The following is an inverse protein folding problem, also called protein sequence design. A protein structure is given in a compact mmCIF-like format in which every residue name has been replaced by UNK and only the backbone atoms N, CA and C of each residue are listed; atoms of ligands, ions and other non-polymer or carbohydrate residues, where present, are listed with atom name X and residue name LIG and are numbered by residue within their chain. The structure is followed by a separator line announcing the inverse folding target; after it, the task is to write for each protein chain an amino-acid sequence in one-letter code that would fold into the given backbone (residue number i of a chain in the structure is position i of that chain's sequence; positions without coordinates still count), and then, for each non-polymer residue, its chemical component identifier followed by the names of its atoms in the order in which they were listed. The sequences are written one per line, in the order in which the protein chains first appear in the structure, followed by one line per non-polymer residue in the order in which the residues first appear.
data_IF_177146897580
#
_entry.id   IF_177146897580
#
_cell.length_a   1.000
_cell.length_b   1.000
_cell.length_c   1.000
_cell.angle_alpha   90.00
_cell.angle_beta   90.00
_cell.angle_gamma   90.00
#
_symmetry.space_group_name_H-M   'P 1'
#
loop_
_entity.id
_entity.type
_entity.pdbx_description
1 polymer ?
#
# COMPACT_ATOMS: atom_id res chain seq x y z
N UNK A 1 7.44 78.48 -1.59
CA UNK A 1 7.85 79.64 -1.26
C UNK A 1 7.55 79.76 0.48
N UNK A 2 8.90 79.48 1.29
CA UNK A 2 10.26 79.70 0.88
C UNK A 2 10.71 79.46 2.65
N UNK A 3 11.26 78.65 2.53
CA UNK A 3 12.45 78.60 4.43
C UNK A 3 13.94 78.29 3.44
N UNK A 4 14.47 79.08 3.83
CA UNK A 4 16.01 79.31 3.47
C UNK A 4 16.58 79.10 4.71
N UNK A 5 18.37 79.08 5.22
CA UNK A 5 19.05 79.08 6.09
C UNK A 5 19.24 77.97 6.97
N UNK A 6 20.23 77.35 7.63
CA UNK A 6 21.65 78.27 7.66
C UNK A 6 22.42 76.98 7.85
N UNK A 7 23.56 77.12 7.89
CA UNK A 7 24.81 76.44 8.10
C UNK A 7 25.69 77.08 8.12
N UNK A 8 26.38 76.49 9.52
CA UNK A 8 27.85 77.13 10.43
C UNK A 8 28.24 75.94 10.90
N UNK A 9 29.60 74.96 10.50
CA UNK A 9 30.61 75.21 10.57
C UNK A 9 31.37 76.24 11.47
N UNK A 10 31.97 75.25 12.67
CA UNK A 10 33.34 75.40 13.14
C UNK A 10 33.89 74.16 13.44
N UNK A 11 34.97 74.08 14.07
CA UNK A 11 36.40 74.29 13.33
C UNK A 11 37.97 73.33 13.84
N UNK A 12 38.77 73.25 12.87
CA UNK A 12 40.18 72.61 13.34
C UNK A 12 40.43 71.54 14.37
N UNK A 13 41.83 71.30 15.15
CA UNK A 13 43.07 71.38 14.01
C UNK A 13 43.75 69.76 14.13
N UNK A 14 44.52 69.43 13.53
CA UNK A 14 46.26 69.22 13.43
C UNK A 14 45.84 67.51 14.19
N UNK A 15 46.96 66.28 13.42
CA UNK A 15 47.84 66.28 12.69
C UNK A 15 48.30 65.26 11.74
N UNK A 16 49.00 65.65 11.15
CA UNK A 16 49.93 64.41 10.14
C UNK A 16 51.31 63.76 10.75
N UNK A 17 50.98 62.16 10.45
CA UNK A 17 52.09 61.22 10.07
C UNK A 17 53.52 61.05 10.89
N UNK A 18 54.68 60.14 10.40
CA UNK A 18 54.29 59.18 9.19
C UNK A 18 54.72 57.94 10.06
N UNK A 19 55.01 56.85 9.04
CA UNK A 19 55.55 55.49 8.78
C UNK A 19 56.81 55.08 9.97
N UNK A 20 57.23 53.54 9.82
CA UNK A 20 57.41 52.89 8.70
C UNK A 20 58.14 51.77 9.43
N UNK A 21 58.00 50.49 8.89
CA UNK A 21 58.53 48.99 9.05
C UNK A 21 59.26 48.61 10.44
N UNK A 22 58.42 47.44 10.73
CA UNK A 22 59.01 46.29 10.37
C UNK A 22 60.20 45.75 10.98
N UNK A 23 60.22 44.67 11.86
CA UNK A 23 61.27 43.68 12.28
C UNK A 23 61.29 42.95 13.66
N UNK A 24 60.82 42.08 13.75
CA UNK A 24 61.79 40.67 14.32
C UNK A 24 61.38 40.56 16.40
N UNK A 25 60.54 39.96 16.47
CA UNK A 25 60.80 38.59 17.31
C UNK A 25 60.91 38.87 18.75
N UNK A 26 60.75 37.61 19.26
CA UNK A 26 61.06 36.83 20.04
C UNK A 26 60.82 37.08 21.73
N UNK A 27 60.42 36.12 22.73
CA UNK A 27 60.00 35.81 24.33
C UNK A 27 58.99 36.01 24.77
N UNK A 28 58.04 35.14 24.78
CA UNK A 28 57.90 34.46 25.96
C UNK A 28 58.21 35.22 27.42
N UNK A 29 57.50 34.63 28.79
CA UNK A 29 56.49 33.90 28.87
C UNK A 29 55.76 34.84 29.92
N UNK A 30 54.36 34.51 30.02
CA UNK A 30 53.77 35.02 31.59
C UNK A 30 52.65 33.41 31.71
N UNK A 31 53.01 32.59 32.20
CA UNK A 31 52.05 31.59 32.83
C UNK A 31 50.80 32.01 33.73
N UNK A 32 49.93 31.90 33.09
CA UNK A 32 48.46 31.94 33.42
C UNK A 32 47.94 30.44 33.60
N UNK A 33 48.18 29.84 34.77
CA UNK A 33 47.38 28.79 35.28
C UNK A 33 45.70 28.56 34.73
N UNK A 34 45.46 28.06 33.67
CA UNK A 34 43.95 28.17 33.72
C UNK A 34 43.52 26.48 34.16
N UNK A 35 42.38 26.89 34.91
CA UNK A 35 41.55 25.60 35.62
C UNK A 35 41.28 25.19 34.48
N UNK A 36 41.45 23.82 33.92
CA UNK A 36 40.88 23.31 32.59
C UNK A 36 39.47 22.63 33.66
N UNK A 37 38.16 23.19 33.22
CA UNK A 37 36.89 23.00 33.66
C UNK A 37 36.91 22.28 32.74
N UNK A 38 36.67 20.49 32.68
CA UNK A 38 35.80 19.58 31.66
C UNK A 38 34.51 19.66 31.30
N UNK A 39 34.63 20.44 30.22
CA UNK A 39 33.12 20.41 29.18
C UNK A 39 32.52 19.09 29.17
N UNK A 40 31.72 18.71 30.29
CA UNK A 40 31.38 17.63 30.24
C UNK A 40 30.08 16.93 28.23
N UNK A 41 31.17 17.15 27.20
CA UNK A 41 30.91 16.40 26.06
C UNK A 41 29.31 15.42 26.27
N UNK A 42 28.63 16.16 26.41
CA UNK A 42 27.33 15.48 26.43
C UNK A 42 27.16 14.62 25.61
N UNK A 43 27.46 13.56 24.59
CA UNK A 43 27.71 13.02 23.58
C UNK A 43 26.10 13.03 23.44
N UNK A 44 25.84 13.71 21.87
CA UNK A 44 24.29 13.63 21.43
C UNK A 44 24.09 12.32 21.76
N UNK A 45 22.65 12.11 22.55
CA UNK A 45 21.88 10.92 22.64
C UNK A 45 21.81 10.31 20.91
N UNK A 46 21.62 9.15 20.77
CA UNK A 46 21.49 8.35 19.74
C UNK A 46 20.67 8.88 18.85
N UNK A 47 20.51 9.63 17.95
CA UNK A 47 19.13 9.77 17.44
C UNK A 47 18.20 8.68 17.45
N UNK A 48 17.73 8.68 17.92
CA UNK A 48 16.16 7.71 17.73
C UNK A 48 16.07 7.88 16.26
N UNK A 49 16.73 7.30 15.24
CA UNK A 49 16.36 7.43 13.77
C UNK A 49 14.65 6.99 14.08
N UNK A 50 13.76 8.18 13.73
CA UNK A 50 12.44 7.57 13.93
C UNK A 50 12.30 6.37 12.66
N UNK A 51 11.91 5.13 13.88
CA UNK A 51 11.94 3.32 12.95
C UNK A 51 10.82 3.98 12.12
N UNK A 52 11.47 3.63 10.58
CA UNK A 52 11.09 4.33 10.02
C UNK A 52 9.15 3.45 9.61
N UNK A 53 8.50 4.65 9.66
CA UNK A 53 7.09 4.02 9.82
C UNK A 53 6.66 3.20 8.41
N UNK A 54 6.18 1.92 8.79
CA UNK A 54 6.52 0.77 7.84
C UNK A 54 5.75 1.14 6.48
N UNK A 55 6.63 1.26 5.48
CA UNK A 55 6.03 1.11 3.79
C UNK A 55 4.49 0.69 3.79
N UNK A 56 3.32 1.61 3.26
CA UNK A 56 1.76 1.82 2.88
C UNK A 56 1.84 0.14 1.98
N UNK A 57 1.26 -0.70 2.30
CA UNK A 57 0.78 -1.78 1.58
C UNK A 57 -0.09 -1.45 0.29
N UNK A 58 0.40 -0.90 -0.81
CA UNK A 58 -0.67 -0.32 -2.11
C UNK A 58 -0.05 -0.69 -3.30
N UNK A 59 -1.41 -1.00 -4.19
CA UNK A 59 -1.63 -1.05 -5.39
C UNK A 59 -2.24 -0.28 -6.64
N UNK A 60 -1.39 0.39 -7.23
CA UNK A 60 -2.23 1.49 -7.67
C UNK A 60 -2.04 0.84 -9.43
N UNK A 61 -3.04 1.32 -10.14
CA UNK A 61 -3.27 1.58 -11.21
C UNK A 61 -2.09 2.19 -12.19
N UNK A 62 -1.50 1.93 -12.87
CA UNK A 62 -0.38 2.61 -13.56
C UNK A 62 -1.34 3.59 -14.60
N UNK A 63 -1.10 4.82 -15.13
CA UNK A 63 -1.41 5.79 -15.55
C UNK A 63 -2.23 5.35 -17.13
N UNK A 64 -3.23 5.41 -17.38
CA UNK A 64 -4.27 4.52 -18.69
C UNK A 64 -5.27 5.19 -18.66
N UNK A 65 -5.94 5.57 -19.85
CA UNK A 65 -7.07 6.59 -20.26
C UNK A 65 -8.05 6.25 -19.69
N UNK A 66 -8.33 4.85 -18.89
CA UNK A 66 -9.39 4.67 -18.80
C UNK A 66 -9.33 4.21 -17.05
N UNK A 67 -9.91 5.32 -16.25
CA UNK A 67 -10.06 4.69 -14.74
C UNK A 67 -11.36 4.17 -14.19
N UNK A 68 -11.26 2.96 -14.47
CA UNK A 68 -12.63 1.98 -14.01
C UNK A 68 -13.09 2.30 -12.62
N UNK A 69 -13.98 1.81 -12.13
CA UNK A 69 -14.54 1.93 -10.92
C UNK A 69 -13.48 2.30 -9.52
N UNK A 70 -12.12 1.65 -9.84
CA UNK A 70 -10.99 2.31 -8.71
C UNK A 70 -10.01 2.60 -9.15
N UNK A 71 -9.15 3.03 -8.43
CA UNK A 71 -7.32 3.64 -8.93
C UNK A 71 -7.05 2.80 -8.28
N UNK A 72 -7.09 1.47 -7.48
CA UNK A 72 -5.93 0.66 -7.15
C UNK A 72 -6.34 0.13 -5.61
N UNK A 73 -5.16 -0.44 -4.95
CA UNK A 73 -5.93 -0.99 -3.58
C UNK A 73 -4.73 -0.70 -2.39
N UNK A 74 -5.36 -0.55 -1.25
CA UNK A 74 -4.55 -0.50 0.06
C UNK A 74 -5.18 -1.06 0.57
N UNK A 75 -4.06 -2.11 1.43
CA UNK A 75 -4.20 -2.91 2.44
C UNK A 75 -3.37 -2.69 3.74
N UNK A 76 -4.96 -1.76 4.31
CA UNK A 76 -4.37 -1.24 5.82
C UNK A 76 -3.70 -2.54 6.84
N UNK A 77 -2.62 -2.35 7.67
CA UNK A 77 -2.60 -3.11 9.04
C UNK A 77 -3.04 -3.07 9.96
N UNK A 78 -4.35 -2.11 10.42
CA UNK A 78 -5.09 -2.07 11.06
C UNK A 78 -6.07 -1.34 10.90
N UNK A 79 -7.37 -0.81 11.89
CA UNK A 79 -8.71 0.25 11.52
C UNK A 79 -8.17 1.14 12.16
N UNK A 80 -7.04 1.41 12.71
CA UNK A 80 -6.39 2.97 13.39
C UNK A 80 -6.25 3.92 12.31
N UNK A 81 -7.07 4.73 11.74
CA UNK A 81 -6.64 5.33 10.33
C UNK A 81 -5.80 6.66 11.00
N UNK A 82 -5.65 7.16 12.53
CA UNK A 82 -4.74 7.91 13.11
C UNK A 82 -3.20 7.28 12.69
N UNK A 83 -3.13 6.15 12.74
CA UNK A 83 -1.90 5.40 12.66
C UNK A 83 -1.56 5.28 11.20
N UNK A 84 -2.58 4.89 10.70
CA UNK A 84 -2.46 3.93 8.76
C UNK A 84 -2.16 5.18 8.00
N UNK A 85 -3.16 6.21 8.29
CA UNK A 85 -3.36 7.33 7.06
C UNK A 85 -2.19 7.96 7.00
N UNK A 86 -1.27 8.46 7.79
CA UNK A 86 0.17 9.35 7.59
C UNK A 86 1.17 8.46 6.96
N UNK A 87 0.92 7.06 7.22
CA UNK A 87 1.80 6.50 5.96
C UNK A 87 1.40 6.26 4.69
N UNK A 88 0.39 6.16 4.36
CA UNK A 88 -0.36 6.14 3.14
C UNK A 88 -0.56 7.52 2.55
N UNK A 89 -0.23 8.88 3.41
CA UNK A 89 -0.38 9.86 2.37
C UNK A 89 1.10 10.35 1.87
N UNK A 90 2.14 9.93 2.58
CA UNK A 90 3.59 9.56 2.59
C UNK A 90 3.77 8.90 0.87
N UNK A 91 3.01 8.11 0.71
CA UNK A 91 3.21 7.36 -0.43
C UNK A 91 2.81 8.05 -1.23
N UNK A 92 1.49 8.77 -1.47
CA UNK A 92 0.30 8.89 -2.72
C UNK A 92 0.53 10.77 -2.70
N UNK A 93 1.38 11.67 -1.91
CA UNK A 93 1.38 12.56 -2.16
C UNK A 93 2.65 13.16 -3.21
N UNK A 94 3.73 12.08 -3.54
CA UNK A 94 4.32 12.49 -4.13
C UNK A 94 4.15 11.97 -5.93
N UNK A 95 2.81 11.13 -5.49
CA UNK A 95 2.90 10.28 -6.72
C UNK A 95 1.33 11.25 -7.35
N UNK A 96 0.85 11.89 -6.74
CA UNK A 96 -0.58 12.59 -7.12
C UNK A 96 -0.76 13.56 -6.63
N UNK A 97 0.26 14.25 -5.70
CA UNK A 97 0.27 15.45 -5.27
C UNK A 97 -0.49 15.36 -4.12
N UNK A 98 -0.76 16.27 -2.80
CA UNK A 98 -0.60 16.76 -1.98
C UNK A 98 -2.67 16.44 -1.46
N UNK A 99 -2.75 15.71 -0.61
CA UNK A 99 -4.24 14.83 -0.60
C UNK A 99 -4.81 15.79 0.70
N UNK A 100 -5.86 16.20 0.33
CA UNK A 100 -6.29 17.08 1.51
C UNK A 100 -7.80 16.59 2.45
N UNK A 101 -8.38 15.79 1.33
CA UNK A 101 -9.47 15.42 2.35
C UNK A 101 -9.52 13.52 1.79
N UNK A 102 -9.72 12.59 3.03
CA UNK A 102 -10.14 11.56 2.86
C UNK A 102 -11.15 11.62 3.13
N UNK A 103 -12.16 10.27 2.27
CA UNK A 103 -13.50 9.71 3.10
C UNK A 103 -13.32 8.03 2.84
N UNK A 104 -14.14 7.62 4.24
CA UNK A 104 -14.29 5.98 4.38
C UNK A 104 -15.69 5.94 4.85
N UNK A 105 -16.35 4.77 4.39
CA UNK A 105 -17.37 4.26 5.10
C UNK A 105 -17.22 3.98 6.74
N UNK A 106 -18.06 4.32 7.57
CA UNK A 106 -18.15 3.85 8.83
C UNK A 106 -18.42 2.29 9.05
N UNK A 107 -18.61 1.83 8.34
CA UNK A 107 -19.42 0.44 8.32
C UNK A 107 -17.63 -0.18 9.59
N UNK A 108 -16.41 -0.18 8.75
CA UNK A 108 -15.30 -0.66 9.01
C UNK A 108 -14.28 0.06 9.89
N UNK A 109 -14.74 1.40 10.30
CA UNK A 109 -13.77 2.24 11.21
C UNK A 109 -14.43 2.56 12.25
N UNK A 110 -14.22 2.16 13.65
CA UNK A 110 -14.60 2.07 14.51
C UNK A 110 -14.23 3.55 14.90
N UNK A 111 -13.17 4.58 14.75
CA UNK A 111 -13.35 5.42 15.15
C UNK A 111 -12.44 6.71 13.72
N UNK A 112 -13.02 7.27 13.11
CA UNK A 112 -12.99 8.45 12.39
C UNK A 112 -12.83 9.74 12.64
N UNK A 113 -11.33 10.21 12.86
CA UNK A 113 -10.63 11.16 13.27
C UNK A 113 -11.55 12.38 12.06
N UNK A 114 -11.56 13.77 12.87
CA UNK A 114 -11.89 14.99 11.91
C UNK A 114 -10.71 15.08 11.02
N UNK A 115 -9.44 15.21 11.54
CA UNK A 115 -8.45 16.03 10.57
C UNK A 115 -7.13 15.17 12.03
N UNK A 116 -6.21 14.68 10.53
CA UNK A 116 -5.26 13.77 10.61
C UNK A 116 -3.71 14.54 10.27
N UNK A 117 -3.02 14.78 11.09
CA UNK A 117 -1.35 15.12 10.94
C UNK A 117 -0.72 14.49 10.08
N UNK A 118 -0.12 15.03 8.68
CA UNK A 118 0.64 14.03 8.24
C UNK A 118 1.18 14.82 7.90
N UNK A 119 2.82 14.18 6.91
CA UNK A 119 4.06 15.40 7.00
C UNK A 119 3.47 16.26 5.61
N UNK A 120 3.90 17.74 6.71
CA UNK A 120 3.96 19.18 5.92
C UNK A 120 2.34 19.36 6.04
N UNK A 121 1.21 18.88 6.46
CA UNK A 121 -0.04 18.98 5.94
C UNK A 121 -1.03 18.37 7.04
N UNK A 122 -1.94 19.12 6.96
CA UNK A 122 -3.65 17.83 8.05
C UNK A 122 -4.57 18.21 6.90
N UNK A 123 -4.67 16.20 6.88
CA UNK A 123 -5.72 15.33 5.92
C UNK A 123 -7.07 15.40 6.80
N UNK A 124 -8.43 16.47 6.00
CA UNK A 124 -9.55 16.26 6.48
C UNK A 124 -10.12 14.65 6.28
N UNK A 125 -10.71 14.31 7.57
CA UNK A 125 -11.33 12.78 7.22
C UNK A 125 -12.94 13.12 7.43
N UNK A 126 -13.52 12.26 6.50
CA UNK A 126 -15.02 12.29 6.73
C UNK A 126 -15.31 11.46 6.66
N UNK A 127 -16.92 11.04 6.75
CA UNK A 127 -17.70 9.76 6.20
C UNK A 127 -18.55 9.96 6.00
N UNK A 128 -19.38 9.60 5.32
CA UNK A 128 -20.66 9.50 4.27
C UNK A 128 -21.59 8.48 4.94
N UNK A 129 -22.44 8.42 5.16
CA UNK A 129 -23.62 7.09 5.32
C UNK A 129 -23.77 6.67 4.10
N UNK A 130 -24.60 5.39 3.92
CA UNK A 130 -25.13 4.47 2.89
C UNK A 130 -24.79 4.99 1.24
N UNK A 131 -24.09 5.69 0.55
CA UNK A 131 -23.57 6.22 -0.15
C UNK A 131 -22.25 5.31 -0.92
N UNK A 132 -21.23 5.51 0.09
CA UNK A 132 -19.84 4.60 -0.33
C UNK A 132 -19.83 3.11 -0.13
N UNK A 133 -19.40 2.58 -0.50
CA UNK A 133 -19.05 1.28 -0.72
C UNK A 133 -18.30 1.04 0.73
N UNK A 134 -18.47 -0.23 1.22
CA UNK A 134 -18.02 -0.40 3.05
C UNK A 134 -16.77 -0.45 2.90
N UNK A 135 -16.18 -0.81 1.56
CA UNK A 135 -14.64 -1.28 1.37
C UNK A 135 -13.98 0.08 0.30
N UNK A 136 -14.23 0.70 0.21
CA UNK A 136 -13.87 2.08 -0.55
C UNK A 136 -13.71 3.04 0.39
N UNK A 137 -12.24 3.79 0.21
CA UNK A 137 -11.60 4.44 0.35
C UNK A 137 -11.67 5.61 -0.57
N UNK A 138 -12.23 7.08 -0.65
CA UNK A 138 -11.88 8.14 -1.30
C UNK A 138 -10.82 8.97 -1.16
N UNK A 139 -9.88 9.40 -1.73
CA UNK A 139 -9.41 10.91 -1.54
C UNK A 139 -9.34 11.95 -2.50
N UNK A 140 -8.84 13.18 -2.01
CA UNK A 140 -9.38 13.89 -2.76
C UNK A 140 -7.78 15.10 -2.76
N UNK A 141 -8.00 15.47 -4.03
CA UNK A 141 -6.32 16.15 -3.96
C UNK A 141 -6.96 17.87 -5.21
N UNK A 142 -6.78 18.48 -4.53
CA UNK A 142 -7.21 19.81 -5.06
C UNK A 142 -6.64 19.92 -6.72
N UNK A 143 -5.46 19.63 -7.17
CA UNK A 143 -4.91 19.78 -8.61
C UNK A 143 -5.11 18.81 -9.29
N UNK A 144 -5.79 17.55 -8.63
CA UNK A 144 -5.46 15.90 -9.54
C UNK A 144 -6.47 15.39 -9.50
N UNK A 145 -7.73 15.87 -8.58
CA UNK A 145 -8.95 15.05 -8.76
C UNK A 145 -9.34 13.88 -7.42
N UNK A 146 -10.02 13.17 -7.85
CA UNK A 146 -10.59 12.05 -7.32
C UNK A 146 -9.88 10.68 -6.88
N UNK A 147 -9.14 10.02 -6.01
CA UNK A 147 -8.95 8.63 -6.66
C UNK A 147 -9.98 7.62 -5.11
N UNK A 148 -10.34 6.54 -6.21
CA UNK A 148 -11.05 5.49 -5.23
C UNK A 148 -9.79 4.32 -5.25
N UNK A 149 -9.83 4.13 -3.67
CA UNK A 149 -9.02 2.73 -3.52
C UNK A 149 -9.78 1.89 -2.84
N UNK A 150 -10.14 0.71 -2.91
CA UNK A 150 -10.43 -0.77 -2.79
C UNK A 150 -9.74 -0.84 -0.86
N UNK A 151 -10.31 -0.68 0.07
CA UNK A 151 -9.37 -0.84 1.21
C UNK A 151 -9.83 -2.50 1.45
N UNK A 152 -8.44 -3.25 1.63
CA UNK A 152 -8.56 -4.82 1.74
C UNK A 152 -8.64 -5.01 3.52
N UNK A 153 -9.30 -5.35 4.15
CA UNK A 153 -9.36 -5.86 5.43
C UNK A 153 -7.86 -6.06 5.79
N UNK A 154 -7.65 -5.29 7.11
CA UNK A 154 -6.37 -5.96 7.71
C UNK A 154 -6.15 -7.60 8.23
N UNK A 155 -7.15 -8.60 8.53
CA UNK A 155 -7.30 -9.27 8.62
C UNK A 155 -7.47 -10.77 7.40
N UNK A 156 -7.60 -10.05 6.31
CA UNK A 156 -7.31 -10.66 4.92
C UNK A 156 -6.26 -11.88 5.31
N UNK A 157 -5.58 -12.50 4.38
CA UNK A 157 -4.51 -13.34 4.32
C UNK A 157 -3.89 -12.68 3.56
N UNK A 158 -2.40 -12.80 3.40
CA UNK A 158 -1.16 -12.78 2.47
C UNK A 158 -1.19 -12.92 1.47
N UNK A 159 -2.07 -14.11 0.86
CA UNK A 159 -2.02 -14.30 -0.52
C UNK A 159 -3.54 -13.91 -1.38
N UNK A 160 -4.48 -13.93 -0.10
CA UNK A 160 -6.04 -13.12 -0.77
C UNK A 160 -5.53 -11.30 -0.98
N UNK A 161 -5.19 -10.99 -0.24
CA UNK A 161 -4.83 -9.74 -0.51
C UNK A 161 -3.86 -9.23 -1.44
N UNK A 162 -2.88 -10.16 -1.54
CA UNK A 162 -2.10 -9.90 -2.99
C UNK A 162 -2.92 -10.25 -4.27
N UNK A 163 -3.97 -11.01 -4.43
CA UNK A 163 -4.73 -11.05 -5.42
C UNK A 163 -5.68 -10.07 -5.34
N UNK A 164 -6.37 -9.34 -4.30
CA UNK A 164 -6.98 -8.00 -4.36
C UNK A 164 -6.49 -7.30 -5.07
N UNK A 165 -5.50 -6.95 -4.61
CA UNK A 165 -4.23 -5.60 -4.65
C UNK A 165 -3.66 -5.40 -6.15
N UNK A 166 -3.64 -6.67 -6.98
CA UNK A 166 -4.02 -7.09 -8.41
C UNK A 166 -5.15 -6.73 -8.73
N UNK A 167 -5.66 -7.47 -8.28
CA UNK A 167 -7.54 -7.54 -9.18
C UNK A 167 -8.07 -5.79 -9.17
N UNK A 168 -7.99 -5.10 -8.37
CA UNK A 168 -8.00 -3.44 -8.09
C UNK A 168 -6.99 -2.60 -9.02
N UNK A 169 -5.57 -3.36 -8.99
CA UNK A 169 -4.43 -2.10 -10.08
C UNK A 169 -5.00 -2.83 -11.68
N UNK A 170 -5.69 -3.83 -11.99
CA UNK A 170 -5.53 -4.45 -13.24
C UNK A 170 -6.26 -3.00 -14.32
N UNK A 171 -6.25 -2.61 -15.46
CA UNK A 171 -6.51 -2.19 -15.97
C UNK A 171 -7.43 -2.68 -16.67
N UNK A 172 -7.66 -3.89 -17.37
CA UNK A 172 -8.11 -4.79 -17.96
C UNK A 172 -9.52 -5.37 -17.80
N UNK A 173 -9.47 -5.88 -16.43
CA UNK A 173 -10.28 -6.12 -14.78
C UNK A 173 -12.04 -5.49 -15.62
N UNK A 174 -12.95 -6.61 -15.50
CA UNK A 174 -14.42 -5.47 -15.45
C UNK A 174 -14.12 -4.58 -14.32
N UNK A 175 -14.92 -3.48 -14.56
CA UNK A 175 -15.41 -2.38 -13.79
C UNK A 175 -16.55 -2.72 -12.44
N UNK A 176 -15.65 -3.08 -11.42
CA UNK A 176 -15.95 -3.93 -10.17
C UNK A 176 -15.71 -3.07 -8.60
N UNK A 177 -17.36 -3.12 -8.13
CA UNK A 177 -17.21 -2.38 -6.59
C UNK A 177 -16.04 -2.88 -5.85
N UNK A 178 -15.72 -2.25 -5.18
CA UNK A 178 -14.92 -2.62 -3.92
C UNK A 178 -15.76 -3.69 -2.97
N UNK A 179 -16.68 -3.83 -3.15
CA UNK A 179 -17.14 -4.71 -1.87
C UNK A 179 -17.69 -6.11 -3.10
N UNK A 180 -17.84 -5.88 -4.30
CA UNK A 180 -17.93 -7.44 -5.60
C UNK A 180 -16.69 -7.50 -5.47
N UNK A 181 -15.30 -7.07 -5.27
CA UNK A 181 -14.60 -7.57 -5.40
C UNK A 181 -14.00 -8.36 -4.16
N UNK A 182 -13.97 -8.10 -2.78
CA UNK A 182 -13.98 -8.22 -1.88
C UNK A 182 -14.71 -9.97 -1.74
N UNK A 183 -16.10 -9.80 -2.21
CA UNK A 183 -17.00 -11.19 -2.04
C UNK A 183 -16.49 -12.18 -2.96
N UNK A 184 -16.22 -11.66 -4.07
CA UNK A 184 -15.33 -12.48 -5.60
C UNK A 184 -14.09 -12.73 -4.34
N UNK A 185 -13.28 -12.66 -4.03
CA UNK A 185 -12.37 -13.28 -3.30
C UNK A 185 -12.80 -14.17 -2.36
N UNK A 186 -13.93 -13.79 -1.14
CA UNK A 186 -14.14 -14.53 -0.10
C UNK A 186 -15.20 -16.23 -0.74
N UNK A 187 -15.79 -15.69 -2.09
CA UNK A 187 -16.11 -17.14 -2.87
C UNK A 187 -14.98 -17.99 -2.95
N UNK A 188 -13.96 -17.33 -4.17
CA UNK A 188 -12.68 -18.17 -4.57
C UNK A 188 -12.01 -18.82 -3.48
N UNK A 189 -12.01 -18.16 -2.00
CA UNK A 189 -10.75 -18.80 -0.87
C UNK A 189 -12.31 -19.78 -0.04
N UNK A 190 -12.98 -19.88 -0.38
CA UNK A 190 -14.03 -20.87 0.31
C UNK A 190 -14.14 -22.08 -0.58
N UNK A 191 -14.03 -21.85 -1.78
CA UNK A 191 -13.75 -22.87 -3.06
C UNK A 191 -12.71 -23.76 -2.99
N UNK A 192 -11.28 -22.91 -3.04
CA UNK A 192 -9.90 -23.17 -2.48
C UNK A 192 -9.91 -24.41 -1.28
N UNK A 193 -11.18 -23.74 -0.53
CA UNK A 193 -10.74 -24.89 0.95
C UNK A 193 -11.73 -25.84 0.93
N UNK A 194 -12.61 -25.40 0.11
CA UNK A 194 -13.43 -27.57 -0.13
C UNK A 194 -13.12 -28.41 -1.06
N UNK A 195 -11.98 -27.43 -2.55
CA UNK A 195 -11.05 -28.85 -3.25
C UNK A 195 -9.99 -29.28 -2.40
N UNK A 196 -9.25 -28.42 -1.21
CA UNK A 196 -8.34 -29.22 -0.72
C UNK A 196 -8.82 -29.88 0.65
N UNK A 197 -10.35 -30.58 0.54
CA UNK A 197 -10.47 -31.26 1.77
C UNK A 197 -10.50 -32.63 0.72
N UNK A 198 -9.68 -33.51 0.80
CA UNK A 198 -9.81 -34.95 0.27
C UNK A 198 -10.22 -35.35 1.74
N UNK A 199 -11.45 -35.78 2.00
CA UNK A 199 -11.90 -36.45 3.18
C UNK A 199 -11.10 -37.44 2.37
N UNK A 200 -10.47 -38.54 3.60
CA UNK A 200 -10.10 -39.97 2.92
C UNK A 200 -11.35 -40.93 2.82
N UNK A 201 -12.04 -40.85 1.58
CA UNK A 201 -11.67 -41.52 0.95
C UNK A 201 -10.46 -42.39 0.40
N UNK A 202 -10.35 -42.95 1.46
CA UNK A 202 -9.54 -44.41 1.32
C UNK A 202 -11.11 -45.00 0.71
N UNK A 203 -10.51 -45.18 -0.76
CA UNK A 203 -11.43 -46.37 -1.18
C UNK A 203 -10.62 -47.38 -0.64
N UNK A 204 -11.51 -48.26 0.22
CA UNK A 204 -11.21 -49.54 0.63
C UNK A 204 -11.50 -50.15 -0.20
N UNK A 205 -10.15 -50.83 -0.71
CA UNK A 205 -10.50 -51.66 -2.49
C UNK A 205 -10.70 -52.83 -1.70
N UNK A 206 -10.82 -53.03 -0.17
CA UNK A 206 -11.71 -54.82 -0.14
C UNK A 206 -13.29 -55.12 -0.06
N UNK A 207 -13.86 -53.48 0.20
CA UNK A 207 -15.54 -53.82 0.09
C UNK A 207 -16.19 -54.35 -1.40
N UNK A 208 -15.40 -54.75 -2.11
CA UNK A 208 -16.32 -55.05 -3.11
C UNK A 208 -16.07 -56.39 -3.94
N UNK A 209 -15.67 -57.92 -3.20
CA UNK A 209 -15.71 -59.05 -3.32
C UNK A 209 -15.35 -60.37 -2.25
N UNK A 210 -16.94 -60.39 -1.76
CA UNK A 210 -16.97 -61.45 -1.12
C UNK A 210 -18.55 -62.13 -1.88
N UNK A 211 -18.43 -62.63 -2.95
CA UNK A 211 -19.24 -63.51 -3.67
C UNK A 211 -18.58 -64.81 -3.82
N UNK A 212 -17.62 -65.76 -2.78
CA UNK A 212 -17.32 -66.59 -3.24
C UNK A 212 -18.38 -68.10 -3.10
N UNK A 213 -18.36 -68.72 -4.22
CA UNK A 213 -19.66 -70.12 -4.30
C UNK A 213 -19.86 -70.60 -4.76
N UNK A 214 -18.95 -71.35 -5.40
CA UNK A 214 -18.60 -72.69 -5.93
C UNK A 214 -18.39 -73.08 -7.47
N UNK A 215 -17.73 -73.86 -7.62
CA UNK A 215 -16.76 -73.84 -9.30
C UNK A 215 -18.13 -75.48 -9.01
N UNK A 216 -18.55 -76.42 -10.41
CA UNK A 216 -17.86 -77.06 -11.32
C UNK A 216 -18.44 -77.49 -11.70
N UNK A 217 -18.08 -78.55 -13.20
CA UNK A 217 -17.96 -77.97 -14.51
C UNK A 217 -18.66 -78.74 -15.25
N UNK A 218 -19.29 -78.31 -16.77
CA UNK A 218 -19.23 -79.45 -17.82
C UNK A 218 -19.08 -78.85 -19.15
N UNK A 219 -18.21 -79.49 -20.01
CA UNK A 219 -18.23 -78.95 -21.51
C UNK A 219 -19.21 -79.43 -21.97
N UNK A 220 -19.25 -78.27 -23.19
CA UNK A 220 -20.50 -79.17 -24.16
C UNK A 220 -19.93 -77.88 -25.69
N UNK A 221 -19.29 -78.11 -26.32
CA UNK A 221 -18.74 -78.59 -27.49
C UNK A 221 -20.21 -77.58 -28.52
N UNK A 222 -18.90 -77.21 -30.01
CA UNK A 222 -20.01 -77.34 -31.34
C UNK A 222 -20.99 -76.36 -31.49
N UNK A 223 -21.10 -75.44 -32.69
CA UNK A 223 -20.58 -74.96 -33.63
C UNK A 223 -21.08 -73.98 -34.27
N UNK A 224 -20.08 -72.73 -35.01
CA UNK A 224 -20.12 -72.29 -35.92
C UNK A 224 -21.64 -71.28 -36.19
N UNK A 225 -21.36 -69.88 -36.43
CA UNK A 225 -21.49 -69.68 -37.73
C UNK A 225 -20.66 -67.93 -37.93
N UNK A 226 -20.33 -67.82 -39.50
CA UNK A 226 -19.86 -66.67 -40.56
C UNK A 226 -20.48 -65.15 -40.35
N UNK A 227 -20.08 -64.25 -40.09
CA UNK A 227 -20.71 -63.43 -41.09
C UNK A 227 -20.20 -61.72 -40.65
N UNK A 228 -19.61 -61.50 -41.60
CA UNK A 228 -18.88 -60.07 -41.05
C UNK A 228 -18.54 -59.39 -42.94
N UNK A 229 -18.46 -58.34 -43.23
CA UNK A 229 -19.23 -56.97 -43.22
C UNK A 229 -20.07 -56.23 -43.99
N UNK A 230 -20.68 -54.83 -44.03
CA UNK A 230 -20.91 -54.01 -44.96
C UNK A 230 -21.45 -52.80 -44.12
N UNK A 231 -21.06 -51.07 -44.83
CA UNK A 231 -20.50 -50.48 -44.35
C UNK A 231 -21.96 -49.12 -44.94
N UNK A 232 -21.17 -47.87 -43.93
CA UNK A 232 -21.21 -46.56 -44.90
C UNK A 232 -22.21 -45.33 -44.13
N UNK A 233 -21.73 -44.54 -43.46
CA UNK A 233 -21.57 -43.24 -43.52
C UNK A 233 -23.09 -42.69 -43.02
N UNK A 234 -23.27 -41.44 -42.22
CA UNK A 234 -23.88 -40.02 -42.17
C UNK A 234 -23.08 -39.03 -41.25
N UNK A 235 -22.91 -37.84 -41.79
CA UNK A 235 -22.37 -36.83 -40.96
C UNK A 235 -24.09 -35.78 -41.20
N UNK A 236 -24.25 -35.48 -40.20
CA UNK A 236 -24.86 -34.30 -39.94
C UNK A 236 -24.68 -33.07 -38.92
N UNK A 237 -24.50 -32.01 -39.76
CA UNK A 237 -24.11 -30.75 -39.13
C UNK A 237 -25.35 -29.52 -38.88
N UNK A 238 -25.91 -28.91 -38.25
CA UNK A 238 -26.67 -27.98 -37.98
C UNK A 238 -26.65 -27.04 -36.71
N UNK A 239 -26.04 -25.74 -36.98
CA UNK A 239 -26.50 -24.28 -36.57
C UNK A 239 -27.23 -24.10 -35.81
#
# INVERSE_FOLDING_TARGET
MGSTEGISHTGFHAGSSPAKDETQAAAEAARRRVRTMPAAFVPPLPHSEPVAAPAARLALKTDGTSRGLLDGAWWPRSRDLLSELPALTGVLDPLWGRITRIAVSPEHWPVIPREIPVRGHTVKVGWFTSEIDPHKLLLLSYGTGRWDLLVVPPGTGAESAARLLAAASDHDGPPLTASALIAAELIATEEARHAVSPVDQALDPDEAWEYEGGASPVSATVTGRTGTPGPASRLIIGM
#
